data_IF_022934713334
#
_entry.id   IF_022934713334
#
_cell.length_a   1.000
_cell.length_b   1.000
_cell.length_c   1.000
_cell.angle_alpha   90.00
_cell.angle_beta   90.00
_cell.angle_gamma   90.00
#
_symmetry.space_group_name_H-M   'P 1'
#
loop_
_entity.id
_entity.type
_entity.pdbx_description
1 polymer ?
#
# COMPACT_ATOMS: atom_id res chain seq x y z
N UNK A 1 -10.48 -16.32 19.68
CA UNK A 1 -9.86 -14.88 19.43
C UNK A 1 -8.12 -15.08 18.72
N UNK A 2 -7.88 -15.21 17.48
CA UNK A 2 -6.47 -14.73 17.28
C UNK A 2 -6.29 -13.70 16.34
N UNK A 3 -6.87 -12.39 16.27
CA UNK A 3 -7.02 -11.36 15.23
C UNK A 3 -5.23 -10.55 15.15
N UNK A 4 -5.32 -10.46 16.27
CA UNK A 4 -3.91 -9.57 16.76
C UNK A 4 -2.48 -10.35 17.57
N UNK A 5 -2.39 -11.56 16.99
CA UNK A 5 -1.06 -12.77 16.83
C UNK A 5 -0.35 -12.08 16.15
N UNK A 6 -0.51 -12.40 14.75
CA UNK A 6 0.12 -11.97 13.71
C UNK A 6 1.13 -10.69 13.82
N UNK A 7 0.05 -9.52 13.66
CA UNK A 7 0.86 -7.87 13.67
C UNK A 7 1.82 -7.85 14.94
N UNK A 8 1.34 -8.75 16.17
CA UNK A 8 2.10 -8.92 17.54
C UNK A 8 3.64 -9.04 16.96
N UNK A 9 3.50 -10.43 16.81
CA UNK A 9 5.00 -11.40 15.98
C UNK A 9 5.73 -10.70 15.65
N UNK A 10 5.04 -9.50 14.05
CA UNK A 10 5.66 -8.65 13.31
C UNK A 10 6.47 -7.65 14.09
N UNK A 11 5.89 -7.02 14.84
CA UNK A 11 6.07 -6.05 15.89
C UNK A 11 7.36 -6.54 16.26
N UNK A 12 7.38 -7.59 16.99
CA UNK A 12 8.42 -8.09 17.79
C UNK A 12 9.63 -8.56 17.10
N UNK A 13 9.40 -8.85 16.28
CA UNK A 13 10.45 -8.89 15.21
C UNK A 13 11.06 -7.76 14.73
N UNK A 14 10.83 -6.78 14.11
CA UNK A 14 11.15 -5.48 13.91
C UNK A 14 11.61 -4.56 15.00
N UNK A 15 11.31 -5.01 16.43
CA UNK A 15 12.03 -4.10 17.20
C UNK A 15 13.69 -4.99 17.77
N UNK A 16 13.74 -5.93 17.54
CA UNK A 16 14.96 -6.66 17.72
C UNK A 16 15.81 -6.95 16.95
N UNK A 17 15.37 -6.52 15.65
CA UNK A 17 15.87 -6.90 14.25
C UNK A 17 16.57 -5.08 14.16
N UNK A 18 15.77 -4.47 14.10
CA UNK A 18 16.22 -2.70 13.84
C UNK A 18 15.48 -1.79 14.78
N UNK A 19 15.57 -1.80 15.94
CA UNK A 19 14.92 -0.94 17.22
C UNK A 19 15.06 0.55 17.11
N UNK A 20 15.93 1.61 15.64
CA UNK A 20 15.98 2.63 15.41
C UNK A 20 14.21 2.76 14.81
N UNK A 21 13.79 1.68 13.73
CA UNK A 21 12.84 1.85 13.40
C UNK A 21 11.83 1.76 13.92
N UNK A 22 11.67 0.89 15.29
CA UNK A 22 10.64 0.77 15.91
C UNK A 22 9.71 1.87 16.67
N UNK A 23 10.35 3.18 16.86
CA UNK A 23 9.98 4.24 17.33
C UNK A 23 9.22 5.11 16.40
N UNK A 24 8.41 4.46 15.16
CA UNK A 24 7.29 4.82 14.12
C UNK A 24 6.47 4.62 15.25
N UNK A 25 5.63 5.40 15.93
CA UNK A 25 4.57 5.74 16.41
C UNK A 25 3.43 4.93 14.95
N UNK A 26 2.72 4.24 15.34
CA UNK A 26 2.19 3.37 14.27
C UNK A 26 0.87 4.81 13.90
N UNK A 27 1.45 4.85 12.84
CA UNK A 27 0.66 5.70 11.26
C UNK A 27 -0.38 4.87 11.04
N UNK A 28 -1.27 4.29 12.20
CA UNK A 28 -3.15 3.29 11.98
C UNK A 28 -3.63 4.14 10.92
N UNK A 29 -3.04 4.70 9.49
CA UNK A 29 -3.58 5.29 8.68
C UNK A 29 -4.15 3.51 8.57
N UNK A 30 -6.27 4.32 9.53
CA UNK A 30 -7.18 3.32 9.36
C UNK A 30 -7.44 1.99 9.05
N UNK A 31 -7.65 1.45 9.74
CA UNK A 31 -8.32 -0.32 9.35
C UNK A 31 -9.31 -0.12 8.35
N UNK A 32 -9.67 0.89 7.73
CA UNK A 32 -10.33 1.03 6.12
C UNK A 32 -9.57 0.20 5.16
N UNK A 33 -10.32 -0.54 4.44
CA UNK A 33 -9.93 -1.14 3.37
C UNK A 33 -9.60 -0.27 2.49
N UNK A 34 -8.06 -0.45 1.95
CA UNK A 34 -8.23 1.00 0.43
C UNK A 34 -8.74 0.48 -0.33
N UNK A 35 -9.54 1.67 -0.92
CA UNK A 35 -10.45 1.44 -1.62
C UNK A 35 -9.89 2.22 -3.01
N UNK A 36 -9.07 1.24 -3.85
CA UNK A 36 -8.64 1.64 -5.13
C UNK A 36 -9.82 1.93 -6.13
N UNK A 37 -9.47 3.09 -6.06
CA UNK A 37 -10.75 3.46 -6.97
C UNK A 37 -11.06 3.02 -8.01
N UNK A 38 -12.33 3.00 -9.17
CA UNK A 38 -12.43 2.54 -10.23
C UNK A 38 -11.10 2.91 -11.18
N UNK A 39 -10.53 1.27 -12.11
CA UNK A 39 -9.59 1.19 -12.55
C UNK A 39 -9.54 2.09 -13.73
N UNK A 40 -8.97 3.34 -14.51
CA UNK A 40 -8.90 4.04 -15.47
C UNK A 40 -9.19 3.04 -16.42
N UNK A 41 -10.09 3.83 -17.05
CA UNK A 41 -10.30 2.69 -18.73
C UNK A 41 -9.55 3.04 -19.43
N UNK A 42 -9.02 1.65 -20.54
CA UNK A 42 -7.89 1.49 -21.35
C UNK A 42 -7.42 2.64 -21.86
N UNK A 43 -8.67 3.23 -22.85
CA UNK A 43 -8.65 3.87 -23.84
C UNK A 43 -7.97 6.13 -22.69
N UNK A 44 -8.10 5.41 -21.49
CA UNK A 44 -8.00 6.95 -21.35
C UNK A 44 -6.97 7.61 -21.08
N UNK A 45 -6.88 8.82 -21.20
CA UNK A 45 -5.48 9.35 -20.54
C UNK A 45 -4.49 9.02 -19.39
N UNK A 46 -3.55 8.47 -19.12
CA UNK A 46 -2.38 7.86 -18.18
C UNK A 46 -2.44 8.95 -17.21
N UNK A 47 -2.26 8.57 -16.03
CA UNK A 47 -2.57 9.01 -14.82
C UNK A 47 -1.55 9.35 -14.33
N UNK A 48 -0.28 9.02 -14.98
CA UNK A 48 1.13 9.34 -14.81
C UNK A 48 1.96 10.35 -15.52
N UNK A 49 1.18 11.17 -16.29
CA UNK A 49 1.25 12.36 -16.71
C UNK A 49 2.17 12.46 -18.22
N UNK A 50 2.28 10.86 -18.74
CA UNK A 50 2.98 10.77 -19.97
C UNK A 50 2.30 11.44 -21.13
N UNK A 51 0.95 11.79 -21.04
CA UNK A 51 0.06 12.02 -22.31
C UNK A 51 -0.12 11.07 -22.74
N UNK A 52 -0.25 9.28 -22.84
CA UNK A 52 -0.14 8.46 -23.47
C UNK A 52 -1.65 8.02 -22.99
N UNK A 53 -2.27 7.18 -24.03
CA UNK A 53 -3.69 5.96 -23.39
C UNK A 53 -2.78 5.29 -22.26
N UNK A 54 -4.04 4.98 -20.74
CA UNK A 54 -3.72 3.58 -20.18
C UNK A 54 -3.35 2.55 -20.42
N UNK A 55 -3.47 1.93 -21.67
CA UNK A 55 -2.82 0.57 -21.97
C UNK A 55 -2.11 0.74 -23.07
N UNK A 56 -1.39 2.04 -23.40
CA UNK A 56 0.21 1.63 -24.13
C UNK A 56 0.83 2.65 -22.91
N UNK A 57 0.80 2.63 -21.44
CA UNK A 57 1.33 3.34 -20.48
C UNK A 57 1.55 2.34 -19.46
N UNK A 58 0.96 2.86 -17.85
CA UNK A 58 1.20 2.38 -16.88
C UNK A 58 0.10 0.81 -16.74
N UNK A 59 -1.24 0.98 -17.90
CA UNK A 59 -1.81 -0.57 -18.42
C UNK A 59 -1.62 -0.92 -19.01
N UNK A 60 -0.44 -1.24 -19.40
CA UNK A 60 0.86 -1.63 -20.62
C UNK A 60 0.42 -2.93 -19.64
N UNK A 61 -0.29 -4.43 -19.70
CA UNK A 61 0.42 -5.05 -19.52
C UNK A 61 1.35 -5.87 -20.55
#
# INVERSE_FOLDING_TARGET
EAPNLIPNCVATILYQSRPELSRMEPANRSEMPFNAGPRPGRNAPCSCGSGRKYKQCCGRN
#
